data_IF_940443533015
#
_entry.id   IF_940443533015
#
_cell.length_a   1.000
_cell.length_b   1.000
_cell.length_c   1.000
_cell.angle_alpha   90.00
_cell.angle_beta   90.00
_cell.angle_gamma   90.00
#
_symmetry.space_group_name_H-M   'P 1'
#
loop_
_entity.id
_entity.type
_entity.pdbx_description
1 polymer ?
#
# COMPACT_ATOMS: atom_id res chain seq x y z
N UNK A 1 2.22 -20.38 2.02
CA UNK A 1 3.02 -19.66 2.53
C UNK A 1 2.59 -18.54 3.64
N UNK A 2 2.81 -18.81 5.11
CA UNK A 2 1.98 -18.20 5.87
C UNK A 2 2.17 -16.62 6.36
N UNK A 3 2.08 -16.00 5.96
CA UNK A 3 1.19 -14.53 6.19
C UNK A 3 1.58 -14.67 8.06
N UNK A 4 2.71 -14.35 8.44
CA UNK A 4 2.72 -14.28 10.00
C UNK A 4 2.33 -12.97 10.48
N UNK A 5 1.10 -12.70 10.92
CA UNK A 5 0.69 -11.82 12.30
C UNK A 5 1.84 -10.35 12.90
N UNK A 6 2.17 -9.80 11.67
CA UNK A 6 2.61 -8.68 12.00
C UNK A 6 1.81 -7.34 12.71
N UNK A 7 1.17 -7.54 11.67
CA UNK A 7 -0.16 -6.22 12.50
C UNK A 7 -0.47 -6.28 13.76
N UNK A 8 -0.33 -7.18 14.90
CA UNK A 8 -0.63 -6.91 16.26
C UNK A 8 0.13 -6.20 16.87
N UNK A 9 1.29 -6.43 16.48
CA UNK A 9 2.71 -5.86 17.14
C UNK A 9 2.98 -4.71 17.52
N UNK A 10 2.93 -3.83 16.23
CA UNK A 10 2.79 -2.16 16.30
C UNK A 10 1.56 -1.52 16.59
N UNK A 11 0.67 -2.20 16.63
CA UNK A 11 -0.81 -1.06 17.09
C UNK A 11 -0.37 -1.33 18.84
N UNK A 12 -0.28 -2.82 19.14
CA UNK A 12 -0.27 -2.98 20.27
C UNK A 12 0.70 -2.08 20.88
N UNK A 13 2.19 -1.87 20.30
CA UNK A 13 2.99 -0.53 20.63
C UNK A 13 2.59 0.68 21.08
N UNK A 14 2.10 1.36 19.88
CA UNK A 14 1.74 2.81 20.22
C UNK A 14 0.73 2.84 21.31
N UNK A 15 -0.35 1.74 21.43
CA UNK A 15 -1.22 1.50 22.61
C UNK A 15 -0.19 1.62 24.26
N UNK A 16 0.62 0.86 23.87
CA UNK A 16 1.49 1.34 25.41
C UNK A 16 2.29 1.99 25.82
N UNK A 17 2.40 3.27 25.03
CA UNK A 17 3.15 3.90 25.34
C UNK A 17 2.85 5.78 25.96
N UNK A 18 1.72 5.32 26.25
CA UNK A 18 0.57 6.90 26.77
C UNK A 18 0.55 6.67 27.90
N UNK A 19 1.43 7.84 28.99
CA UNK A 19 0.53 7.60 30.46
C UNK A 19 -1.36 7.20 30.93
N UNK A 20 -0.95 6.43 31.52
CA UNK A 20 -2.66 6.39 32.52
C UNK A 20 -3.43 7.25 32.89
N UNK A 21 -3.32 8.43 33.02
CA UNK A 21 -3.97 9.35 33.19
C UNK A 21 -4.16 10.61 31.93
N UNK A 22 -4.26 10.39 30.92
CA UNK A 22 -4.36 11.05 29.58
C UNK A 22 -5.73 10.55 29.02
N UNK A 23 -6.61 9.71 29.91
CA UNK A 23 -7.07 8.55 28.60
C UNK A 23 -8.61 8.74 28.32
N UNK A 24 -8.99 10.01 28.95
CA UNK A 24 -10.75 9.93 28.30
C UNK A 24 -10.66 10.73 26.93
N UNK A 25 -10.11 11.00 26.03
CA UNK A 25 -10.33 12.06 25.05
C UNK A 25 -9.67 12.30 23.54
N UNK A 26 -8.69 11.86 23.96
CA UNK A 26 -7.72 12.30 22.76
C UNK A 26 -7.54 11.35 21.77
N UNK A 27 -7.50 11.17 20.32
CA UNK A 27 -7.30 10.43 19.15
C UNK A 27 -5.77 10.24 19.94
N UNK A 28 -5.94 8.48 19.35
CA UNK A 28 -4.29 7.87 19.68
C UNK A 28 -3.43 8.30 18.29
N UNK A 29 -2.60 9.37 18.14
CA UNK A 29 -1.91 9.66 17.07
C UNK A 29 -1.14 8.35 16.06
N UNK A 30 -1.66 8.48 14.85
CA UNK A 30 -1.07 7.44 14.17
C UNK A 30 -1.97 5.87 13.98
N UNK A 31 -3.02 6.12 14.46
CA UNK A 31 -4.31 5.27 14.49
C UNK A 31 -5.44 5.60 13.87
N UNK A 32 -5.75 4.63 12.25
CA UNK A 32 -6.86 5.17 11.98
C UNK A 32 -7.90 5.27 12.60
N UNK A 33 -9.02 6.02 12.06
CA UNK A 33 -10.56 6.27 12.55
C UNK A 33 -11.12 5.29 13.00
N UNK A 34 -11.65 4.09 12.51
CA UNK A 34 -11.73 3.07 12.48
C UNK A 34 -10.74 1.96 13.58
N UNK A 35 -10.06 2.16 13.77
CA UNK A 35 -9.14 1.57 15.13
C UNK A 35 -8.57 2.34 16.01
N UNK A 36 -9.75 3.70 16.27
CA UNK A 36 -9.55 4.13 17.27
C UNK A 36 -10.20 3.09 18.93
N UNK A 37 -11.14 3.10 18.51
CA UNK A 37 -12.00 2.13 19.80
C UNK A 37 -11.53 1.33 19.87
N UNK A 38 -10.99 0.28 19.07
CA UNK A 38 -9.91 -1.09 19.64
C UNK A 38 -9.11 -1.18 20.23
N UNK A 39 -8.39 0.23 19.92
CA UNK A 39 -7.12 0.84 20.36
C UNK A 39 -7.11 1.21 21.59
N UNK A 40 -7.96 1.93 21.81
CA UNK A 40 -8.14 2.07 23.37
C UNK A 40 -8.88 1.62 24.26
N UNK A 41 -9.51 0.37 23.92
CA UNK A 41 -9.92 -0.63 24.53
C UNK A 41 -8.44 -1.60 24.95
N UNK A 42 -7.83 -1.57 24.02
CA UNK A 42 -6.59 -2.81 24.63
C UNK A 42 -5.98 -1.68 25.85
N UNK A 43 -5.73 -0.09 25.25
CA UNK A 43 -5.36 0.83 26.33
C UNK A 43 -5.43 0.50 27.83
N UNK A 44 -6.90 0.50 27.83
CA UNK A 44 -7.31 0.62 28.67
C UNK A 44 -7.37 -1.11 29.75
N UNK A 45 -7.33 -2.17 28.87
CA UNK A 45 -7.06 -3.88 29.43
C UNK A 45 -5.32 -3.37 29.99
N UNK A 46 -4.69 -2.73 28.91
CA UNK A 46 -3.29 -2.98 29.26
C UNK A 46 -2.73 -1.60 30.73
N UNK A 47 -3.49 -0.87 31.00
CA UNK A 47 -3.29 0.11 32.45
C UNK A 47 -3.92 -0.89 33.62
N UNK A 48 -4.85 -2.01 33.23
CA UNK A 48 -5.05 -3.18 34.29
C UNK A 48 -4.30 -4.32 34.52
N UNK A 49 -2.99 -4.45 33.87
CA UNK A 49 -2.12 -5.13 34.01
C UNK A 49 -1.29 -5.56 35.51
N UNK A 50 -0.75 -6.12 35.95
CA UNK A 50 -0.10 -6.51 36.94
C UNK A 50 1.22 -5.49 36.93
N UNK A 51 1.49 -4.72 37.86
CA UNK A 51 3.06 -3.52 37.43
C UNK A 51 4.46 -4.11 36.96
N UNK A 52 4.87 -5.68 37.60
CA UNK A 52 5.91 -6.12 36.86
C UNK A 52 5.40 -6.57 35.57
N UNK A 53 3.95 -6.82 34.81
CA UNK A 53 3.90 -6.82 33.35
C UNK A 53 3.87 -5.48 32.67
N UNK A 54 3.48 -4.92 33.26
CA UNK A 54 3.79 -2.92 32.82
C UNK A 54 5.01 -2.63 32.63
N UNK A 55 5.86 -2.88 33.60
CA UNK A 55 7.48 -2.57 33.43
C UNK A 55 8.26 -3.63 32.26
N UNK A 56 7.71 -4.80 31.94
CA UNK A 56 8.39 -5.86 31.05
C UNK A 56 7.83 -5.10 29.73
N UNK A 57 6.59 -4.77 29.67
CA UNK A 57 6.48 -4.12 28.52
C UNK A 57 7.01 -2.76 28.05
N UNK A 58 7.42 -2.16 29.20
CA UNK A 58 7.99 -0.50 29.26
C UNK A 58 8.79 -1.08 28.45
N UNK A 59 9.98 -1.64 29.33
CA UNK A 59 10.99 -2.12 28.59
C UNK A 59 11.73 -2.78 27.20
N UNK A 60 10.64 -3.41 26.79
CA UNK A 60 10.41 -3.73 25.52
C UNK A 60 10.53 -2.57 24.44
N UNK A 61 9.15 -1.71 25.24
CA UNK A 61 9.18 -0.53 24.21
C UNK A 61 10.26 0.20 23.96
N UNK A 62 10.89 0.54 24.97
CA UNK A 62 11.87 1.12 24.56
C UNK A 62 12.93 1.58 24.12
N UNK A 63 13.71 0.77 23.33
CA UNK A 63 14.26 0.41 22.46
C UNK A 63 13.86 0.34 20.86
N UNK A 64 12.39 0.66 20.89
CA UNK A 64 11.72 0.88 19.63
C UNK A 64 11.42 2.42 19.37
N UNK A 65 12.15 2.54 17.66
CA UNK A 65 12.10 4.15 17.27
C UNK A 65 10.51 4.71 17.20
N UNK A 66 10.73 5.70 18.13
CA UNK A 66 9.44 6.73 17.65
C UNK A 66 9.16 8.00 16.88
N UNK A 67 7.84 7.93 16.28
CA UNK A 67 6.89 7.70 16.72
C UNK A 67 6.90 5.99 16.25
N UNK A 68 6.06 5.16 17.24
CA UNK A 68 5.67 3.34 16.93
C UNK A 68 4.81 3.52 15.65
N UNK A 69 3.92 4.67 15.33
CA UNK A 69 2.98 4.21 14.11
C UNK A 69 4.07 4.14 12.73
N UNK A 70 5.41 4.37 12.82
CA UNK A 70 6.09 5.01 11.24
C UNK A 70 6.59 3.18 11.63
N UNK A 71 6.21 2.65 12.28
CA UNK A 71 6.83 0.57 12.45
C UNK A 71 5.39 -0.09 12.00
N UNK A 72 4.16 0.48 11.34
CA UNK A 72 2.78 -0.10 10.34
C UNK A 72 3.40 0.12 9.25
N UNK A 73 3.03 -0.70 8.74
CA UNK A 73 2.64 -0.67 7.38
C UNK A 73 1.62 -0.03 6.93
N UNK A 74 1.89 0.94 5.94
CA UNK A 74 0.32 2.31 5.46
C UNK A 74 -0.25 1.11 4.79
N UNK A 75 -1.97 1.90 5.53
CA UNK A 75 -2.82 1.47 4.91
C UNK A 75 -3.46 2.27 3.73
N UNK A 76 -3.97 1.77 3.02
CA UNK A 76 -4.44 1.85 1.52
C UNK A 76 -5.71 1.79 1.80
N UNK A 77 -6.19 3.06 0.82
CA UNK A 77 -8.35 2.36 0.36
C UNK A 77 -7.74 1.93 -0.73
N UNK A 78 -9.19 1.39 -0.92
CA UNK A 78 -9.61 -0.08 -1.98
C UNK A 78 -10.17 0.88 -2.95
N UNK A 79 -9.54 2.16 -3.29
CA UNK A 79 -10.32 2.41 -4.72
C UNK A 79 -9.03 3.28 -5.23
N UNK A 80 -9.09 4.29 -6.60
CA UNK A 80 -8.27 4.54 -7.22
C UNK A 80 -6.91 5.34 -6.78
N UNK A 81 -7.53 6.32 -5.57
CA UNK A 81 -6.77 6.79 -4.95
C UNK A 81 -5.54 6.04 -4.18
N UNK A 82 -6.66 4.85 -3.37
CA UNK A 82 -5.31 4.22 -2.42
C UNK A 82 -4.67 2.84 -3.21
N UNK A 83 -4.76 2.90 -4.57
CA UNK A 83 -4.59 2.21 -5.69
C UNK A 83 -2.77 2.73 -5.80
N UNK A 84 -3.46 3.93 -6.63
CA UNK A 84 -1.93 4.60 -6.39
C UNK A 84 -0.72 4.84 -5.67
N UNK A 85 -1.44 5.10 -4.39
CA UNK A 85 -0.55 5.41 -3.44
C UNK A 85 0.07 3.99 -3.29
N UNK A 86 -0.37 2.74 -2.99
CA UNK A 86 0.32 1.75 -2.76
C UNK A 86 1.09 1.62 -3.61
N UNK A 87 0.94 1.53 -5.15
CA UNK A 87 1.63 1.34 -6.32
C UNK A 87 2.90 2.47 -5.97
N UNK A 88 3.18 3.59 -5.76
CA UNK A 88 3.98 4.92 -5.29
C UNK A 88 4.57 3.87 -4.24
N UNK A 89 4.23 3.94 -3.16
CA UNK A 89 4.93 3.00 -1.96
C UNK A 89 5.80 2.14 -2.38
N UNK A 90 5.16 1.24 -3.07
CA UNK A 90 5.78 -0.28 -3.39
C UNK A 90 7.52 0.26 -4.66
N UNK A 91 6.58 1.22 -5.69
CA UNK A 91 7.57 1.51 -7.02
C UNK A 91 8.85 2.25 -5.60
N UNK A 92 8.66 3.22 -4.90
CA UNK A 92 9.37 4.25 -3.94
C UNK A 92 10.91 3.12 -3.32
N UNK A 93 10.10 2.11 -2.90
CA UNK A 93 11.22 0.92 -2.41
C UNK A 93 12.13 0.43 -3.03
N UNK A 94 11.57 0.24 -4.41
CA UNK A 94 12.47 -0.65 -5.97
C UNK A 94 13.37 0.81 -6.73
N UNK A 95 13.03 2.29 -5.98
CA UNK A 95 13.92 2.92 -6.93
C UNK A 95 12.95 3.43 -8.43
N UNK A 96 12.14 2.59 -8.86
CA UNK A 96 11.59 3.14 -10.06
C UNK A 96 10.94 4.03 -9.45
N UNK A 97 11.06 5.63 -10.75
CA UNK A 97 10.66 6.63 -10.51
C UNK A 97 8.87 6.61 -11.62
N UNK A 98 8.21 7.10 -10.38
CA UNK A 98 6.98 7.35 -10.76
C UNK A 98 6.38 8.57 -10.10
N UNK A 99 5.33 9.78 -10.33
CA UNK A 99 4.42 10.19 -9.69
C UNK A 99 2.85 9.69 -9.57
N UNK A 100 2.00 10.93 -8.67
CA UNK A 100 0.99 10.64 -8.30
C UNK A 100 0.17 10.60 -10.65
N UNK A 101 -0.13 11.89 -10.52
CA UNK A 101 -0.20 12.72 -11.56
C UNK A 101 0.42 11.89 -12.90
N UNK A 102 1.41 11.72 -13.04
CA UNK A 102 1.71 10.85 -14.06
C UNK A 102 1.04 9.69 -14.38
N UNK A 103 0.69 8.84 -13.07
CA UNK A 103 -0.22 7.31 -13.16
C UNK A 103 -1.37 7.56 -13.46
N UNK A 104 -2.03 8.90 -12.38
CA UNK A 104 -3.77 8.64 -12.75
C UNK A 104 -3.62 9.67 -14.16
N UNK A 105 -3.21 10.34 -15.02
CA UNK A 105 -3.40 10.77 -16.11
C UNK A 105 -3.29 9.24 -17.34
N UNK A 106 -2.22 8.86 -17.43
CA UNK A 106 -2.39 7.60 -17.79
C UNK A 106 -3.59 6.68 -17.89
N UNK A 107 -3.65 6.20 -16.54
CA UNK A 107 -4.96 5.74 -16.18
C UNK A 107 -6.51 6.13 -16.55
N UNK A 108 -6.49 7.32 -16.33
CA UNK A 108 -7.98 7.63 -17.07
C UNK A 108 -7.74 8.01 -18.57
N UNK A 109 -6.45 7.92 -19.23
CA UNK A 109 -6.34 7.80 -21.07
C UNK A 109 -6.29 6.18 -21.39
N UNK A 110 -6.13 5.43 -20.31
CA UNK A 110 -6.17 4.07 -20.73
C UNK A 110 -7.54 3.34 -20.48
N UNK A 111 -8.19 3.55 -19.29
CA UNK A 111 -9.24 2.60 -18.91
C UNK A 111 -10.46 3.02 -18.17
N UNK A 112 -10.09 4.77 -18.25
CA UNK A 112 -10.93 5.25 -17.27
C UNK A 112 -11.04 5.33 -16.08
N UNK A 113 -10.27 4.51 -15.15
CA UNK A 113 -10.56 4.43 -14.17
C UNK A 113 -10.69 2.48 -13.89
N UNK A 114 -11.36 1.93 -14.65
CA UNK A 114 -11.64 0.87 -14.83
C UNK A 114 -10.45 -0.43 -14.58
N UNK A 115 -10.49 -1.03 -13.46
CA UNK A 115 -9.45 -2.25 -13.44
C UNK A 115 -9.42 -3.35 -13.33
N UNK A 116 -10.92 -4.32 -14.37
CA UNK A 116 -11.60 -4.50 -14.90
C UNK A 116 -11.53 -4.89 -16.59
N UNK A 117 -10.82 -3.36 -17.05
CA UNK A 117 -10.57 -3.21 -18.51
C UNK A 117 -10.20 -4.14 -19.29
N UNK A 118 -10.78 -4.42 -20.19
CA UNK A 118 -9.96 -5.09 -21.68
C UNK A 118 -9.85 -4.73 -22.81
N UNK A 119 -8.98 -4.50 -23.92
CA UNK A 119 -9.00 -4.18 -24.98
C UNK A 119 -9.21 -5.25 -25.77
N UNK A 120 -10.10 -5.90 -26.51
CA UNK A 120 -10.57 -6.69 -27.36
C UNK A 120 -10.67 -6.26 -29.15
N UNK A 121 -9.70 -5.31 -29.26
CA UNK A 121 -10.18 -4.31 -30.20
C UNK A 121 -9.04 -4.10 -31.62
N UNK A 122 -7.84 -4.68 -31.22
CA UNK A 122 -6.67 -4.03 -31.73
C UNK A 122 -5.53 -5.04 -31.86
N UNK A 123 -3.95 -4.73 -32.53
CA UNK A 123 -3.46 -6.72 -33.28
C UNK A 123 -3.04 -6.97 -31.82
N UNK A 124 -3.12 -6.34 -30.64
CA UNK A 124 -2.64 -7.41 -29.27
C UNK A 124 -3.79 -8.37 -28.86
N UNK A 125 -5.24 -7.75 -29.07
CA UNK A 125 -6.09 -8.83 -29.29
C UNK A 125 -5.90 -9.45 -30.19
N UNK A 126 -6.02 -9.29 -31.48
CA UNK A 126 -5.94 -10.36 -32.51
C UNK A 126 -4.57 -11.43 -32.47
N UNK A 127 -3.74 -10.93 -32.00
CA UNK A 127 -2.49 -12.23 -31.45
C UNK A 127 -3.23 -12.60 -30.67
N UNK A 128 -4.19 -12.57 -29.53
CA UNK A 128 -4.85 -13.40 -28.88
C UNK A 128 -3.97 -13.53 -27.38
N UNK A 129 -3.59 -11.74 -27.08
CA UNK A 129 -2.61 -10.91 -25.85
C UNK A 129 -3.46 -9.58 -25.85
N UNK A 130 -4.68 -10.04 -25.42
CA UNK A 130 -5.19 -8.34 -25.16
C UNK A 130 -4.54 -7.76 -24.05
N UNK A 131 -4.54 -6.05 -23.94
CA UNK A 131 -3.93 -5.22 -23.08
C UNK A 131 -5.68 -5.27 -21.65
N UNK A 132 -4.86 -5.37 -20.55
CA UNK A 132 -5.83 -5.44 -19.41
C UNK A 132 -5.21 -4.37 -18.47
N UNK A 133 -6.32 -4.41 -17.57
CA UNK A 133 -6.33 -3.46 -16.08
C UNK A 133 -6.43 -2.07 -16.14
N UNK A 134 -6.12 -1.43 -15.35
CA UNK A 134 -6.00 -0.11 -15.45
C UNK A 134 -5.20 1.00 -16.45
N UNK A 135 -3.75 0.35 -16.28
CA UNK A 135 -3.11 1.05 -17.34
C UNK A 135 -3.12 -0.01 -18.56
N UNK A 136 -3.72 -0.80 -19.14
CA UNK A 136 -4.16 -1.32 -20.69
C UNK A 136 -2.62 -1.80 -20.55
N UNK A 137 -1.95 -2.92 -19.90
CA UNK A 137 -0.53 -3.62 -20.26
C UNK A 137 -1.13 -5.17 -20.80
N UNK A 138 -0.29 -5.58 -21.52
CA UNK A 138 -0.30 -6.80 -21.71
C UNK A 138 0.48 -8.16 -21.07
N UNK A 139 -0.35 -9.32 -21.25
CA UNK A 139 0.40 -10.22 -20.09
C UNK A 139 2.24 -10.60 -20.09
N UNK A 140 2.95 -11.01 -21.97
CA UNK A 140 4.25 -10.83 -21.92
C UNK A 140 4.94 -9.30 -21.03
N UNK A 141 4.49 -8.37 -21.27
CA UNK A 141 4.72 -6.88 -20.55
C UNK A 141 4.71 -7.15 -18.97
N UNK A 142 3.64 -7.52 -18.71
CA UNK A 142 3.10 -7.53 -17.35
C UNK A 142 4.30 -8.52 -16.87
N UNK A 143 4.89 -9.56 -17.16
CA UNK A 143 5.31 -10.50 -16.98
C UNK A 143 6.54 -10.01 -16.58
N UNK A 144 7.16 -9.82 -17.85
CA UNK A 144 8.76 -8.96 -17.81
C UNK A 144 8.75 -7.80 -16.71
N UNK A 145 8.00 -6.71 -16.62
CA UNK A 145 8.13 -6.02 -15.62
C UNK A 145 7.60 -5.71 -14.23
N UNK A 146 7.24 -7.06 -14.16
CA UNK A 146 6.57 -7.39 -12.75
C UNK A 146 7.36 -6.81 -11.50
N UNK A 147 6.82 -6.11 -10.40
CA UNK A 147 7.72 -5.28 -9.75
C UNK A 147 7.08 -6.50 -7.99
N UNK A 148 8.26 -7.07 -7.62
CA UNK A 148 8.36 -8.08 -6.21
C UNK A 148 7.60 -7.21 -5.32
N UNK A 149 6.99 -8.07 -5.06
CA UNK A 149 5.85 -7.74 -3.78
C UNK A 149 4.26 -7.30 -3.46
N UNK A 150 3.95 -7.57 -5.36
CA UNK A 150 2.95 -7.01 -5.96
C UNK A 150 2.17 -8.40 -6.16
N UNK A 151 0.83 -8.86 -6.71
CA UNK A 151 -0.09 -9.65 -7.13
C UNK A 151 0.95 -10.00 -8.67
N UNK A 152 0.72 -11.45 -8.91
CA UNK A 152 1.03 -12.00 -10.21
C UNK A 152 -0.80 -11.74 -10.89
N UNK A 153 -1.56 -11.47 -10.38
CA UNK A 153 -2.88 -10.96 -11.22
C UNK A 153 -2.77 -9.73 -11.93
N UNK A 154 -2.87 -10.03 -13.64
CA UNK A 154 -2.68 -8.91 -14.39
C UNK A 154 -3.97 -7.66 -14.03
N UNK A 155 -5.15 -8.32 -12.92
CA UNK A 155 -6.14 -6.63 -13.08
C UNK A 155 -5.93 -6.71 -11.39
N UNK A 156 -5.07 -7.12 -10.80
CA UNK A 156 -4.77 -6.42 -9.44
C UNK A 156 -4.16 -4.97 -9.99
N UNK A 157 -5.00 -3.82 -9.48
CA UNK A 157 -5.18 -2.53 -9.81
C UNK A 157 -3.58 -1.93 -9.20
N UNK A 158 -2.87 -2.77 -8.25
CA UNK A 158 -1.48 -2.25 -7.25
C UNK A 158 -0.35 -2.70 -8.39
N UNK A 159 -0.52 -4.18 -8.95
CA UNK A 159 -0.03 -5.18 -9.75
C UNK A 159 0.15 -4.07 -11.32
N UNK A 160 -0.54 -4.22 -12.06
CA UNK A 160 -1.23 -3.30 -12.77
C UNK A 160 -0.39 -2.17 -12.96
N UNK A 161 -0.48 -1.40 -12.14
CA UNK A 161 0.27 0.55 -11.96
C UNK A 161 2.01 0.21 -12.19
N UNK A 162 2.05 -1.14 -11.25
CA UNK A 162 3.35 -1.23 -10.68
C UNK A 162 4.50 -1.64 -11.85
N UNK A 163 3.63 -2.78 -12.56
CA UNK A 163 4.63 -3.07 -13.55
C UNK A 163 4.53 -1.94 -14.86
N UNK A 164 3.28 -1.56 -15.39
CA UNK A 164 3.38 -0.39 -16.12
C UNK A 164 4.88 0.89 -16.20
N UNK A 165 4.41 1.07 -14.78
CA UNK A 165 5.63 2.24 -14.18
C UNK A 165 6.93 1.64 -14.57
N UNK A 166 7.21 0.09 -13.87
CA UNK A 166 8.59 -0.23 -14.17
C UNK A 166 9.01 -0.37 -15.83
N UNK A 167 7.78 -0.62 -16.71
CA UNK A 167 8.14 -0.82 -18.14
C UNK A 167 8.43 0.75 -18.45
N UNK A 168 7.36 1.41 -17.79
CA UNK A 168 8.15 3.22 -18.29
C UNK A 168 8.77 3.72 -18.11
N UNK A 169 9.84 3.32 -16.62
CA UNK A 169 10.75 4.37 -16.43
C UNK A 169 11.59 3.17 -16.95
N UNK A 170 11.66 1.80 -17.53
CA UNK A 170 12.90 1.27 -18.28
C UNK A 170 13.26 2.06 -20.21
N UNK A 171 11.62 2.23 -20.47
CA UNK A 171 11.61 2.56 -21.73
C UNK A 171 11.87 4.21 -22.05
N UNK A 172 11.77 5.29 -20.74
CA UNK A 172 11.54 6.16 -21.13
C UNK A 172 11.73 7.46 -19.96
N UNK A 173 12.20 6.47 -18.60
CA UNK A 173 12.95 6.48 -17.36
C UNK A 173 12.05 7.70 -16.54
N UNK A 174 10.46 7.52 -16.87
CA UNK A 174 9.69 7.01 -16.01
C UNK A 174 8.09 7.24 -16.36
N UNK A 175 6.97 7.19 -15.76
CA UNK A 175 5.64 7.08 -15.97
C UNK A 175 5.38 8.33 -16.73
N UNK A 176 5.81 9.66 -16.22
CA UNK A 176 5.67 11.23 -16.38
C UNK A 176 5.96 11.50 -17.76
N UNK A 177 7.14 10.45 -18.10
CA UNK A 177 7.57 10.97 -19.40
C UNK A 177 6.38 10.29 -20.61
N UNK A 178 5.74 9.64 -20.13
CA UNK A 178 4.60 8.65 -20.97
C UNK A 178 2.88 9.63 -21.71
N UNK A 179 2.58 10.19 -22.79
CA UNK A 179 1.86 10.91 -23.27
C UNK A 179 0.55 10.11 -24.28
N UNK A 180 0.78 9.06 -24.86
CA UNK A 180 -0.01 8.33 -25.25
C UNK A 180 0.12 7.16 -25.03
N UNK A 181 -1.25 6.30 -25.83
CA UNK A 181 -1.58 4.71 -25.18
C UNK A 181 -0.91 3.98 -25.28
N UNK A 182 -0.56 2.99 -24.88
CA UNK A 182 0.07 1.72 -24.89
C UNK A 182 -0.03 0.83 -26.29
#
# INVERSE_FOLDING_TARGET
>A
MHMRRLLPLAAFAAVLAVPAQAYAETPIAGVPPELQEPAQQLQRQAGQLPQDQQDQLRQFLQPLPQPLPDLLPPVFTNDLDGWIHNALHILGQRGIPATYDGIYRNIMRESGGNPAAINLYDSNAAAGIPSKGLMQVIDPTFAAFHVDGTSWDIFDPVANIAAACNYAANRYGTIDNVFSAY
#
